data_IF_884263447745
#
_entry.id   IF_884263447745
#
_cell.length_a   1.000
_cell.length_b   1.000
_cell.length_c   1.000
_cell.angle_alpha   90.00
_cell.angle_beta   90.00
_cell.angle_gamma   90.00
#
_symmetry.space_group_name_H-M   'P 1'
#
loop_
_entity.id
_entity.type
_entity.pdbx_description
1 polymer ?
#
# COMPACT_ATOMS: atom_id res chain seq x y z
N UNK A 1 -7.93 -13.77 -0.49
CA UNK A 1 -8.32 -14.17 1.11
C UNK A 1 -8.82 -12.78 1.18
N UNK A 2 -9.25 -13.17 2.85
CA UNK A 2 -10.64 -12.05 2.81
C UNK A 2 -10.00 -11.50 3.70
N UNK A 3 -9.43 -10.23 4.34
CA UNK A 3 -9.14 -9.09 5.53
C UNK A 3 -9.82 -9.01 6.22
N UNK A 4 -9.09 -9.23 7.77
CA UNK A 4 -10.19 -8.54 9.37
C UNK A 4 -10.17 -7.54 9.89
N UNK A 5 -8.43 -6.93 8.87
CA UNK A 5 -8.20 -5.32 9.26
C UNK A 5 -7.85 -4.89 8.42
N UNK A 6 -8.80 -3.54 8.55
CA UNK A 6 -8.97 -2.79 7.38
C UNK A 6 -8.10 -1.38 7.71
N UNK A 7 -8.41 -0.70 6.55
CA UNK A 7 -7.86 1.03 6.18
C UNK A 7 -8.47 1.71 7.16
N UNK A 8 -7.97 2.32 7.88
CA UNK A 8 -8.97 3.20 8.72
C UNK A 8 -9.81 4.00 8.01
N UNK A 9 -10.61 5.19 8.11
CA UNK A 9 -11.45 5.74 7.31
C UNK A 9 -10.93 7.33 7.16
N UNK A 10 -10.10 7.63 7.82
CA UNK A 10 -9.34 9.10 7.33
C UNK A 10 -8.16 8.78 6.69
N UNK A 11 -7.54 7.51 6.50
CA UNK A 11 -6.14 6.71 5.86
C UNK A 11 -6.99 6.72 4.35
N UNK A 12 -8.44 6.01 4.15
CA UNK A 12 -9.25 5.79 3.26
C UNK A 12 -9.56 7.18 1.96
N UNK A 13 -10.09 7.68 3.07
CA UNK A 13 -10.67 9.61 2.68
C UNK A 13 -9.01 10.55 2.23
N UNK A 14 -8.15 10.34 2.63
CA UNK A 14 -6.62 10.99 2.31
C UNK A 14 -6.32 10.02 1.00
N UNK A 15 -6.76 8.85 1.09
CA UNK A 15 -6.08 8.29 -0.46
C UNK A 15 -7.01 8.26 -1.38
N UNK A 16 -8.47 8.37 -1.25
CA UNK A 16 -9.34 9.04 -2.43
C UNK A 16 -9.14 10.67 -2.56
N UNK A 17 -8.58 11.25 -2.29
CA UNK A 17 -8.25 12.56 -2.22
C UNK A 17 -6.92 12.89 -2.59
N UNK A 18 -6.13 11.55 -2.52
CA UNK A 18 -4.70 11.86 -3.37
C UNK A 18 -3.72 12.62 -2.24
N UNK A 19 -4.25 12.76 -1.26
CA UNK A 19 -3.48 13.45 -0.32
C UNK A 19 -2.53 12.79 0.79
N UNK A 20 -2.79 10.76 0.89
CA UNK A 20 -1.89 10.14 1.30
C UNK A 20 -0.59 9.98 0.83
N UNK A 21 0.36 10.50 2.06
CA UNK A 21 2.08 10.04 1.55
C UNK A 21 2.17 9.47 0.27
N UNK A 22 3.22 9.14 -0.43
CA UNK A 22 3.59 8.22 -1.49
C UNK A 22 4.12 6.99 -0.66
N UNK A 23 4.35 7.03 0.04
CA UNK A 23 4.61 5.31 0.68
C UNK A 23 3.78 4.79 1.30
N UNK A 24 2.85 5.58 2.24
CA UNK A 24 2.17 5.08 2.77
C UNK A 24 0.61 4.51 1.48
N UNK A 25 0.58 5.32 0.42
CA UNK A 25 -0.45 5.25 -0.56
C UNK A 25 0.05 3.88 -1.54
N UNK A 26 1.32 3.38 -1.83
CA UNK A 26 1.70 2.42 -2.55
C UNK A 26 1.30 1.17 -1.55
N UNK A 27 1.60 0.43 -0.09
CA UNK A 27 0.74 -0.06 0.97
C UNK A 27 -0.92 -0.30 0.88
N UNK A 28 -1.76 1.08 0.64
CA UNK A 28 -2.52 1.17 0.66
C UNK A 28 -3.75 0.74 -0.48
N UNK A 29 -2.97 0.86 -1.54
CA UNK A 29 -3.22 0.48 -2.70
C UNK A 29 -2.75 -1.19 -3.04
N UNK A 30 -1.66 -1.65 -2.33
CA UNK A 30 -1.62 -3.22 -2.28
C UNK A 30 -2.50 -3.99 -0.74
N UNK A 31 -3.08 -3.04 0.13
CA UNK A 31 -4.67 -3.55 0.59
C UNK A 31 -5.80 -3.80 -0.15
N UNK A 32 -6.21 -2.68 -1.06
CA UNK A 32 -6.95 -2.57 -2.03
C UNK A 32 -7.20 -3.37 -3.02
N UNK A 33 -6.29 -3.84 -3.51
CA UNK A 33 -6.08 -5.29 -4.32
C UNK A 33 -6.52 -6.66 -3.69
N UNK A 34 -6.49 -6.57 -2.88
CA UNK A 34 -6.98 -7.50 -1.66
C UNK A 34 -8.55 -7.55 -0.96
N UNK A 35 -8.93 -5.98 -0.34
CA UNK A 35 -9.87 -6.12 0.22
C UNK A 35 -11.29 -5.66 -0.46
N UNK A 36 -12.11 -6.23 -0.68
CA UNK A 36 -13.45 -5.78 -1.35
C UNK A 36 -14.01 -4.94 -0.17
N UNK A 37 -14.19 -4.73 0.59
CA UNK A 37 -14.73 -3.80 1.98
C UNK A 37 -14.24 -2.24 1.50
N UNK A 38 -12.55 -1.97 1.36
CA UNK A 38 -11.94 -1.24 1.67
C UNK A 38 -12.10 -0.20 0.32
N UNK A 39 -12.21 -1.28 -1.27
CA UNK A 39 -12.88 -0.84 -2.08
C UNK A 39 -14.15 -0.31 -1.98
N UNK A 40 -14.81 -1.04 -1.30
CA UNK A 40 -16.09 -0.33 -1.54
C UNK A 40 -16.10 1.58 -0.42
N UNK A 41 -15.90 1.08 0.08
CA UNK A 41 -15.60 2.35 1.57
C UNK A 41 -14.88 3.56 0.29
N UNK A 42 -13.93 3.52 -0.72
CA UNK A 42 -12.52 3.98 -1.00
C UNK A 42 -13.97 4.13 -2.47
N UNK A 43 -14.90 3.49 -3.51
CA UNK A 43 -15.63 4.36 -3.93
C UNK A 43 -16.83 5.37 -3.19
N UNK A 44 -17.63 5.30 -2.57
CA UNK A 44 -18.37 6.02 -1.40
C UNK A 44 -17.20 7.24 -1.12
N UNK A 45 -16.01 6.90 -1.06
CA UNK A 45 -15.12 8.54 -0.65
C UNK A 45 -15.16 9.55 -2.21
N UNK A 46 -14.56 8.87 -3.39
CA UNK A 46 -14.80 9.17 -4.50
C UNK A 46 -15.78 9.64 -5.20
N UNK A 47 -17.08 9.33 -4.46
CA UNK A 47 -18.42 9.95 -4.75
C UNK A 47 -18.82 11.05 -4.11
N UNK A 48 -17.82 11.42 -3.24
CA UNK A 48 -17.71 12.53 -2.70
C UNK A 48 -17.09 13.61 -3.83
N UNK A 49 -15.93 13.49 -4.17
CA UNK A 49 -15.23 13.73 -4.51
C UNK A 49 -15.88 14.01 -6.21
N UNK A 50 -16.65 13.09 -6.68
CA UNK A 50 -17.26 13.48 -7.91
C UNK A 50 -18.55 14.53 -7.84
N UNK A 51 -19.06 14.76 -6.61
CA UNK A 51 -20.03 15.60 -6.83
C UNK A 51 -19.33 17.43 -6.39
N UNK A 52 -18.11 16.98 -5.59
CA UNK A 52 -17.62 18.27 -5.37
C UNK A 52 -16.96 19.13 -6.94
N UNK A 53 -16.37 17.73 -7.80
CA UNK A 53 -15.66 18.12 -9.03
C UNK A 53 -16.48 18.71 -10.15
N UNK A 54 -17.93 17.98 -9.90
CA UNK A 54 -19.37 18.37 -10.63
C UNK A 54 -19.68 20.12 -10.36
N UNK A 55 -19.77 19.98 -9.29
CA UNK A 55 -20.12 21.77 -8.47
C UNK A 55 -18.93 22.90 -9.00
N UNK A 56 -17.56 22.48 -9.51
CA UNK A 56 -16.84 23.07 -9.63
C UNK A 56 -16.63 23.92 -10.89
N UNK A 57 -17.57 22.64 -12.13
CA UNK A 57 -17.32 22.49 -13.90
C UNK A 57 -18.05 24.06 -14.01
N UNK A 58 -17.12 25.03 -14.44
CA UNK A 58 -17.79 25.94 -14.99
C UNK A 58 -18.87 25.55 -15.76
N UNK A 59 -20.14 26.76 -15.59
CA UNK A 59 -21.61 26.94 -16.63
C UNK A 59 -20.56 26.55 -17.76
N UNK A 60 -21.84 25.50 -18.85
CA UNK A 60 -21.29 25.50 -20.06
C UNK A 60 -21.78 26.36 -20.80
N UNK A 61 -20.75 28.00 -20.93
CA UNK A 61 -21.28 28.87 -21.74
C UNK A 61 -21.20 28.22 -23.30
N UNK A 62 -22.37 28.30 -23.82
CA UNK A 62 -22.57 27.80 -25.86
C UNK A 62 -21.57 29.08 -26.08
N UNK A 63 -20.86 28.73 -26.78
CA UNK A 63 -19.44 29.10 -27.71
C UNK A 63 -18.66 29.61 -27.00
N UNK A 64 -17.82 28.89 -26.17
CA UNK A 64 -16.34 29.23 -26.11
C UNK A 64 -15.29 27.98 -26.56
N UNK A 65 -14.97 29.26 -28.27
CA UNK A 65 -14.11 28.47 -28.49
C UNK A 65 -12.55 27.81 -28.48
N UNK A 66 -12.54 28.44 -27.22
CA UNK A 66 -11.17 27.72 -26.55
C UNK A 66 -11.35 26.63 -26.37
N UNK A 67 -12.81 25.97 -25.88
CA UNK A 67 -12.93 24.77 -25.32
C UNK A 67 -13.21 23.69 -26.71
N UNK A 68 -14.01 24.13 -27.83
CA UNK A 68 -13.71 23.49 -28.59
C UNK A 68 -12.58 22.96 -29.83
N UNK A 69 -11.54 24.28 -29.76
CA UNK A 69 -10.24 23.41 -30.01
C UNK A 69 -9.63 22.99 -29.26
N UNK A 70 -9.74 22.57 -27.81
CA UNK A 70 -9.04 21.99 -26.93
C UNK A 70 -9.24 20.60 -27.14
N UNK A 71 -10.84 20.12 -27.43
CA UNK A 71 -11.48 19.20 -27.56
C UNK A 71 -11.24 18.37 -29.07
N UNK A 72 -10.87 19.51 -29.97
CA UNK A 72 -10.61 18.92 -31.05
C UNK A 72 -9.13 18.47 -31.32
N UNK A 73 -7.90 19.05 -30.53
CA UNK A 73 -6.67 18.87 -30.67
C UNK A 73 -6.67 17.94 -29.72
N UNK A 74 -7.60 17.28 -28.59
CA UNK A 74 -7.52 16.23 -28.06
C UNK A 74 -7.71 15.34 -28.47
N UNK A 75 -8.97 15.27 -29.45
CA UNK A 75 -9.42 14.17 -29.96
C UNK A 75 -8.30 13.85 -31.54
N UNK A 76 -7.54 14.82 -32.27
CA UNK A 76 -6.88 14.52 -33.11
C UNK A 76 -5.40 13.81 -32.70
N UNK A 77 -5.21 13.76 -31.13
CA UNK A 77 -3.82 13.45 -30.68
C UNK A 77 -4.60 11.79 -30.52
N UNK A 78 -5.64 11.60 -29.64
CA UNK A 78 -6.09 10.23 -29.99
C UNK A 78 -6.04 9.11 -30.62
N UNK A 79 -6.11 10.30 -32.21
CA UNK A 79 -6.55 9.81 -33.15
C UNK A 79 -5.16 9.84 -34.53
N UNK A 80 -4.12 10.47 -33.92
CA UNK A 80 -2.85 10.47 -34.25
C UNK A 80 -1.57 9.10 -33.40
N UNK A 81 -2.56 8.88 -32.53
CA UNK A 81 -1.72 7.28 -31.56
C UNK A 81 -2.43 6.45 -32.39
N UNK A 82 -1.43 5.69 -33.44
CA UNK A 82 -1.29 4.30 -33.74
C UNK A 82 -1.92 3.60 -32.75
N UNK A 83 -2.82 2.66 -33.01
CA UNK A 83 -2.84 1.60 -32.04
C UNK A 83 -1.46 1.18 -31.35
N UNK A 84 -1.03 1.03 -30.68
CA UNK A 84 -0.05 0.43 -30.24
C UNK A 84 -0.95 -0.74 -29.91
N UNK A 85 -0.23 -1.85 -30.63
CA UNK A 85 -0.24 -3.25 -30.48
C UNK A 85 -0.50 -3.88 -28.80
N UNK A 86 -1.16 -2.76 -28.37
CA UNK A 86 -1.51 -3.72 -27.20
C UNK A 86 -2.78 -4.63 -27.95
N UNK A 87 -2.10 -6.18 -27.22
CA UNK A 87 -3.25 -6.82 -27.94
C UNK A 87 -4.49 -6.34 -27.58
N UNK A 88 -5.79 -6.42 -28.07
CA UNK A 88 -7.18 -5.52 -28.35
C UNK A 88 -7.17 -6.54 -26.70
N UNK A 89 -7.16 -6.40 -25.83
CA UNK A 89 -7.87 -6.87 -24.25
C UNK A 89 -8.84 -7.43 -24.32
N UNK A 90 -9.45 -8.02 -25.61
CA UNK A 90 -11.19 -8.80 -25.31
C UNK A 90 -11.18 -8.41 -24.04
N UNK A 91 -11.84 -7.84 -23.46
CA UNK A 91 -12.28 -7.91 -22.15
C UNK A 91 -13.34 -8.93 -21.49
N UNK A 92 -11.91 -10.02 -21.80
CA UNK A 92 -12.03 -11.06 -20.46
C UNK A 92 -12.61 -10.45 -19.10
N UNK A 93 -13.87 -10.45 -18.65
CA UNK A 93 -14.04 -10.47 -17.20
C UNK A 93 -12.68 -10.49 -16.45
N UNK A 94 -12.09 -9.51 -15.88
CA UNK A 94 -10.74 -9.62 -15.50
C UNK A 94 -11.28 -10.78 -14.06
N UNK A 95 -10.49 -11.57 -14.42
CA UNK A 95 -10.97 -12.78 -12.91
C UNK A 95 -10.77 -11.87 -12.18
N UNK A 96 -11.63 -11.63 -10.95
CA UNK A 96 -11.30 -10.97 -10.18
C UNK A 96 -10.04 -11.09 -9.07
N UNK A 97 -9.75 -12.64 -9.08
CA UNK A 97 -8.28 -13.38 -8.83
C UNK A 97 -7.80 -13.73 -10.17
N UNK A 98 -6.31 -13.17 -10.67
CA UNK A 98 -5.23 -14.04 -10.95
C UNK A 98 -5.79 -15.54 -9.70
N UNK A 99 -5.50 -17.13 -10.29
CA UNK A 99 -5.42 -17.74 -9.67
C UNK A 99 -4.11 -17.64 -8.38
N UNK A 100 -4.54 -17.43 -7.18
CA UNK A 100 -3.94 -16.98 -6.45
C UNK A 100 -2.32 -17.69 -5.95
N UNK A 101 -1.63 -17.35 -6.75
CA UNK A 101 -0.09 -17.74 -6.88
C UNK A 101 0.53 -16.34 -5.62
N UNK A 102 0.86 -17.62 -4.53
CA UNK A 102 1.57 -17.11 -2.82
C UNK A 102 2.84 -16.05 -3.10
N UNK A 103 2.98 -16.32 -4.39
CA UNK A 103 4.15 -16.00 -4.66
C UNK A 103 4.31 -14.44 -5.18
N UNK A 104 2.86 -14.17 -6.44
CA UNK A 104 2.57 -12.83 -6.94
C UNK A 104 3.01 -11.95 -5.77
N UNK A 105 3.61 -10.81 -5.87
CA UNK A 105 2.92 -9.35 -5.59
C UNK A 105 1.87 -8.26 -5.69
N UNK A 106 1.22 -7.40 -5.09
CA UNK A 106 0.14 -6.85 -4.94
C UNK A 106 0.70 -6.28 -6.20
N UNK A 107 0.44 -5.41 -7.45
CA UNK A 107 0.50 -4.54 -8.71
C UNK A 107 1.24 -3.39 -8.23
N UNK A 108 0.95 -2.25 -6.84
CA UNK A 108 1.47 -1.47 -6.56
C UNK A 108 2.94 -1.59 -5.97
N UNK A 109 2.84 -2.88 -5.78
CA UNK A 109 4.64 -3.34 -5.31
C UNK A 109 5.59 -3.45 -6.32
N UNK A 110 4.86 -3.86 -7.51
CA UNK A 110 5.80 -4.23 -9.03
C UNK A 110 6.71 -3.34 -9.30
N UNK A 111 6.96 -2.07 -8.90
CA UNK A 111 7.93 -0.90 -9.37
C UNK A 111 8.74 -0.73 -8.31
N UNK A 112 9.17 -1.46 -7.64
CA UNK A 112 9.84 -1.29 -6.03
C UNK A 112 10.38 -2.28 -5.33
N UNK A 113 9.63 -3.34 -5.95
CA UNK A 113 10.07 -4.86 -5.22
C UNK A 113 9.79 -6.04 -6.62
N UNK A 114 9.75 -5.57 -8.17
CA UNK A 114 9.15 -6.68 -8.61
C UNK A 114 7.82 -6.90 -8.15
N UNK A 115 7.43 -8.50 -9.31
CA UNK A 115 6.49 -9.23 -9.57
C UNK A 115 6.05 -10.81 -8.37
N UNK A 116 7.55 -10.88 -8.25
CA UNK A 116 7.45 -12.21 -6.92
C UNK A 116 8.16 -12.25 -5.70
N UNK A 117 7.50 -12.23 -4.74
CA UNK A 117 8.08 -12.79 -3.94
C UNK A 117 9.42 -13.64 -3.59
N UNK A 118 9.22 -14.49 -4.31
CA UNK A 118 10.52 -15.78 -4.33
C UNK A 118 11.99 -15.12 -5.16
N UNK A 119 11.88 -14.28 -6.52
CA UNK A 119 12.88 -13.05 -6.35
C UNK A 119 13.44 -11.95 -5.88
N UNK A 120 12.93 -11.58 -4.51
CA UNK A 120 13.32 -10.82 -3.37
C UNK A 120 14.37 -11.07 -3.00
N UNK A 121 15.74 -10.48 -3.11
CA UNK A 121 16.84 -10.33 -2.67
C UNK A 121 16.94 -9.45 -1.22
N UNK A 122 16.62 -10.08 -0.14
CA UNK A 122 16.55 -10.29 1.25
C UNK A 122 17.77 -9.91 1.44
N UNK A 123 17.82 -8.88 2.58
CA UNK A 123 19.54 -8.39 3.84
C UNK A 123 18.85 -8.55 5.01
N UNK A 124 20.05 -9.31 5.26
CA UNK A 124 20.07 -9.68 6.39
C UNK A 124 19.90 -8.01 7.52
N UNK A 125 18.98 -8.03 8.68
CA UNK A 125 19.33 -6.97 9.77
C UNK A 125 19.57 -7.52 10.81
N UNK A 126 19.02 -8.55 11.26
CA UNK A 126 19.04 -9.28 12.87
C UNK A 126 18.59 -10.61 12.45
N UNK A 127 18.47 -11.48 13.70
CA UNK A 127 19.11 -12.44 13.67
C UNK A 127 17.54 -13.52 13.67
N UNK A 128 17.09 -13.96 12.46
CA UNK A 128 15.80 -14.14 12.07
C UNK A 128 14.69 -12.74 11.40
N UNK A 129 15.83 -11.93 11.21
CA UNK A 129 14.97 -10.55 10.63
C UNK A 129 15.65 -10.15 9.55
N UNK A 130 15.12 -10.03 8.47
CA UNK A 130 15.81 -9.54 6.78
C UNK A 130 15.00 -8.74 6.63
N UNK A 131 15.32 -7.36 5.76
CA UNK A 131 14.67 -6.17 5.21
C UNK A 131 15.19 -5.95 3.82
N UNK A 132 14.33 -5.29 2.89
CA UNK A 132 14.32 -4.86 1.79
C UNK A 132 14.09 -3.70 1.85
N UNK A 133 14.44 -2.30 1.01
CA UNK A 133 14.15 -0.96 1.57
C UNK A 133 13.95 -0.47 -0.34
N UNK A 134 12.62 0.32 -0.64
CA UNK A 134 12.46 0.79 -2.01
C UNK A 134 14.03 1.50 -2.10
N UNK A 135 14.92 1.60 -3.12
CA UNK A 135 15.79 2.70 -3.82
C UNK A 135 15.23 3.56 -3.63
N UNK A 136 14.43 4.28 -4.16
CA UNK A 136 14.09 6.18 -4.54
C UNK A 136 12.77 6.01 -3.40
N UNK A 137 12.57 5.32 -2.63
CA UNK A 137 11.18 5.52 -1.56
C UNK A 137 12.20 4.36 0.15
N UNK A 138 13.01 5.07 0.73
CA UNK A 138 13.57 3.76 1.44
C UNK A 138 12.81 3.78 2.86
N UNK A 139 11.15 4.82 3.37
CA UNK A 139 10.36 4.79 4.26
C UNK A 139 9.44 3.47 3.78
N UNK A 140 9.31 3.00 2.87
CA UNK A 140 8.60 1.92 1.87
C UNK A 140 9.75 0.50 2.17
N UNK A 141 9.41 -0.48 2.98
CA UNK A 141 10.24 -1.62 3.32
C UNK A 141 9.35 -2.73 3.20
N UNK A 142 10.37 -4.14 2.92
CA UNK A 142 9.77 -5.05 3.04
C UNK A 142 10.52 -5.66 4.20
N UNK A 143 9.68 -6.61 5.54
CA UNK A 143 10.20 -7.36 6.43
C UNK A 143 9.70 -8.77 6.28
N UNK A 144 11.12 -9.69 6.56
CA UNK A 144 10.95 -10.77 6.65
C UNK A 144 11.32 -11.53 7.79
N UNK A 145 10.51 -11.91 8.89
CA UNK A 145 10.54 -12.34 9.95
C UNK A 145 10.12 -13.95 10.50
N UNK A 146 11.39 -14.25 10.78
CA UNK A 146 11.77 -16.11 10.84
C UNK A 146 10.12 -16.18 12.23
N UNK A 147 9.51 -17.45 12.11
CA UNK A 147 8.63 -17.97 13.27
C UNK A 147 8.97 -17.58 14.38
N UNK A 148 7.87 -17.09 15.48
CA UNK A 148 8.21 -17.14 17.02
C UNK A 148 9.23 -15.90 17.56
N UNK A 149 9.60 -14.92 16.54
CA UNK A 149 10.33 -13.38 16.73
C UNK A 149 9.50 -12.57 17.01
N UNK A 150 9.78 -12.00 18.34
CA UNK A 150 8.96 -11.03 18.79
C UNK A 150 9.90 -9.72 18.30
N UNK A 151 9.12 -8.87 17.64
CA UNK A 151 9.92 -7.43 17.69
C UNK A 151 10.09 -6.26 19.27
N UNK A 152 10.76 -6.03 18.95
CA UNK A 152 10.79 -4.59 20.42
C UNK A 152 9.62 -3.99 20.35
N UNK A 153 9.08 -3.55 21.31
CA UNK A 153 8.15 -2.34 21.36
C UNK A 153 8.60 -1.45 21.00
N UNK A 154 7.51 -0.69 20.48
CA UNK A 154 8.11 0.27 19.55
C UNK A 154 6.44 1.15 19.52
N UNK A 155 6.88 2.39 19.27
CA UNK A 155 5.49 3.15 18.51
C UNK A 155 6.13 4.18 16.95
N UNK A 156 5.27 4.70 16.28
CA UNK A 156 5.50 5.45 15.40
C UNK A 156 5.75 6.93 15.31
N UNK A 157 6.70 7.10 14.23
CA UNK A 157 6.54 9.04 14.66
C UNK A 157 5.48 10.21 14.23
N UNK A 158 5.06 9.14 13.50
CA UNK A 158 3.25 9.54 12.90
C UNK A 158 2.66 8.25 12.36
N UNK A 159 2.14 8.13 11.59
CA UNK A 159 1.42 6.65 10.83
C UNK A 159 2.50 5.91 10.50
N UNK A 160 1.92 4.61 10.54
CA UNK A 160 2.85 3.20 9.61
C UNK A 160 1.46 2.57 9.13
N UNK A 161 1.50 2.17 8.15
CA UNK A 161 0.63 1.35 7.41
C UNK A 161 1.64 -0.36 6.82
N UNK A 162 1.42 -1.30 7.38
CA UNK A 162 2.26 -2.54 7.50
C UNK A 162 0.98 -3.32 7.04
N UNK A 163 1.12 -4.17 5.52
CA UNK A 163 0.27 -5.17 5.06
C UNK A 163 0.60 -6.42 5.33
N UNK A 164 0.37 -7.66 5.86
CA UNK A 164 0.63 -8.60 5.56
C UNK A 164 0.65 -9.51 4.30
N UNK A 165 1.90 -10.08 3.24
CA UNK A 165 1.74 -10.71 2.68
C UNK A 165 1.97 -12.33 2.22
N UNK A 166 2.39 -12.58 3.59
CA UNK A 166 2.48 -13.93 3.79
C UNK A 166 2.44 -14.26 5.61
N UNK A 167 2.05 -15.41 5.96
CA UNK A 167 2.75 -15.66 7.20
C UNK A 167 1.46 -15.02 8.31
N UNK A 168 1.63 -14.46 9.23
CA UNK A 168 0.83 -13.93 10.16
C UNK A 168 1.93 -13.35 11.47
N UNK A 169 1.29 -12.21 12.37
CA UNK A 169 1.78 -11.97 13.68
C UNK A 169 0.23 -11.61 14.61
N UNK A 170 0.76 -11.68 16.03
CA UNK A 170 -0.10 -11.07 16.84
C UNK A 170 0.74 -10.07 17.52
N UNK A 171 -0.54 -9.41 17.98
CA UNK A 171 -0.08 -8.61 19.27
C UNK A 171 -1.11 -7.70 19.88
N UNK A 172 -1.31 -7.15 20.60
CA UNK A 172 -2.24 -6.50 21.75
C UNK A 172 -3.84 -5.60 20.62
N UNK A 173 -3.30 -5.51 19.58
CA UNK A 173 -4.59 -5.35 18.57
C UNK A 173 -5.26 -6.32 18.03
N UNK A 174 -4.57 -7.46 17.91
CA UNK A 174 -4.94 -9.26 17.47
C UNK A 174 -4.27 -9.57 16.45
N UNK A 175 -4.70 -10.51 15.79
CA UNK A 175 -4.04 -11.27 14.97
C UNK A 175 -3.95 -10.95 13.70
N UNK A 176 -2.89 -10.40 12.63
CA UNK A 176 -2.69 -10.05 11.73
C UNK A 176 -2.26 -11.29 10.56
N UNK A 177 -3.37 -11.31 9.82
CA UNK A 177 -2.99 -12.64 8.94
C UNK A 177 -2.84 -12.18 7.11
N UNK A 178 -2.71 -12.95 6.03
CA UNK A 178 -2.28 -12.08 4.75
C UNK A 178 -3.67 -11.25 4.05
N UNK A 179 -2.79 -10.12 4.01
CA UNK A 179 -4.06 -9.39 3.32
C UNK A 179 -4.19 -8.57 4.12
N UNK A 180 -4.65 -8.51 5.64
CA UNK A 180 -4.62 -7.47 6.70
C UNK A 180 -3.37 -6.22 6.80
N UNK A 181 -4.11 -5.21 7.05
CA UNK A 181 -3.37 -4.08 7.15
C UNK A 181 -3.49 -3.50 8.89
N UNK A 182 -2.42 -3.14 9.26
CA UNK A 182 -2.11 -2.78 10.43
C UNK A 182 -1.78 -1.14 10.08
N UNK A 183 -2.90 -0.41 10.47
CA UNK A 183 -3.24 1.45 10.41
C UNK A 183 -2.98 2.03 11.22
N UNK A 184 -1.73 2.56 11.89
CA UNK A 184 -1.51 2.77 13.51
C UNK A 184 -0.57 4.20 13.38
N UNK A 185 -0.78 4.96 14.31
CA UNK A 185 -0.33 6.21 14.48
C UNK A 185 0.44 6.10 15.73
N UNK A 186 0.98 7.47 16.20
CA UNK A 186 2.19 7.80 17.20
C UNK A 186 1.24 7.19 18.61
N UNK A 187 0.16 7.05 18.44
CA UNK A 187 -0.18 6.69 20.52
C UNK A 187 -0.06 5.73 20.58
N UNK A 188 0.20 4.45 19.60
CA UNK A 188 -0.65 3.24 19.43
C UNK A 188 1.08 2.32 19.59
N UNK A 189 1.69 1.79 20.89
CA UNK A 189 2.56 0.97 21.22
C UNK A 189 2.43 -0.39 20.87
N UNK A 190 3.35 -1.20 20.34
CA UNK A 190 3.07 -2.64 20.25
C UNK A 190 4.06 -3.54 19.69
N UNK A 191 4.21 -4.41 20.21
CA UNK A 191 4.93 -5.49 19.99
C UNK A 191 4.41 -7.00 19.41
N UNK A 192 4.49 -7.14 18.06
CA UNK A 192 4.69 -8.20 17.43
C UNK A 192 5.36 -9.25 17.20
N UNK A 193 4.60 -10.71 17.65
CA UNK A 193 4.88 -12.04 17.98
C UNK A 193 4.59 -12.57 16.36
N UNK A 194 5.45 -13.05 15.81
CA UNK A 194 5.33 -14.33 14.44
C UNK A 194 4.88 -15.13 14.77
N UNK A 195 3.79 -15.48 14.36
CA UNK A 195 3.30 -17.26 14.27
C UNK A 195 4.49 -18.12 14.24
N UNK A 196 3.50 -19.28 14.64
CA UNK A 196 4.75 -20.65 14.10
C UNK A 196 4.35 -21.23 12.63
N UNK A 197 5.23 -21.50 12.11
CA UNK A 197 5.66 -22.03 11.07
C UNK A 197 6.27 -21.52 10.20
N UNK A 198 5.44 -20.61 9.15
CA UNK A 198 5.90 -20.11 8.26
C UNK A 198 6.83 -18.39 8.26
N UNK A 199 7.48 -18.28 7.52
CA UNK A 199 7.95 -16.35 8.10
C UNK A 199 6.62 -15.38 7.99
N UNK A 200 6.66 -14.78 8.94
CA UNK A 200 5.70 -13.25 8.38
C UNK A 200 6.73 -12.31 7.79
N UNK A 201 6.26 -12.35 6.30
CA UNK A 201 6.25 -11.05 5.17
C UNK A 201 5.51 -10.29 5.29
N UNK A 202 5.54 -8.80 5.49
CA UNK A 202 4.78 -7.53 5.38
C UNK A 202 5.60 -6.67 4.04
N UNK A 203 4.80 -5.95 4.08
CA UNK A 203 5.31 -4.60 3.31
C UNK A 203 4.94 -3.39 4.56
N UNK A 204 5.66 -2.49 4.45
CA UNK A 204 5.70 -1.21 5.31
C UNK A 204 5.82 0.03 5.00
N UNK A 205 4.96 0.74 5.28
CA UNK A 205 5.46 2.17 5.06
C UNK A 205 5.42 2.71 6.34
N UNK A 206 6.38 3.90 6.89
CA UNK A 206 6.38 4.74 7.51
C UNK A 206 6.57 6.38 6.87
N UNK A 207 5.71 6.94 8.22
CA UNK A 207 5.86 8.42 7.56
C UNK A 207 6.96 8.98 8.41
N UNK A 208 7.51 8.73 9.51
CA UNK A 208 8.15 8.92 10.16
C UNK A 208 9.07 7.93 11.04
N UNK A 209 10.68 8.10 11.10
CA UNK A 209 11.35 7.29 11.46
C UNK A 209 10.51 6.29 12.76
N UNK A 210 10.66 5.24 12.93
CA UNK A 210 9.81 4.24 14.17
C UNK A 210 10.69 4.91 15.63
N UNK A 211 9.70 4.83 16.81
CA UNK A 211 10.27 5.09 17.91
C UNK A 211 10.30 4.08 18.84
N UNK A 212 11.20 3.56 19.17
CA UNK A 212 11.86 2.60 20.17
C UNK A 212 11.60 2.81 21.90
N UNK A 213 10.35 2.57 22.12
CA UNK A 213 10.29 2.78 23.99
C UNK A 213 11.15 1.84 24.93
N UNK A 214 12.44 0.95 24.24
CA UNK A 214 13.41 0.38 24.93
C UNK A 214 14.79 1.19 25.13
N UNK A 215 15.52 1.07 26.38
CA UNK A 215 17.14 1.79 26.20
C UNK A 215 18.04 1.57 25.24
N UNK A 216 18.09 0.03 25.06
CA UNK A 216 19.04 -1.04 24.45
C UNK A 216 18.31 -0.74 23.23
N UNK A 217 16.93 -0.91 22.42
CA UNK A 217 16.90 -0.76 21.29
C UNK A 217 16.94 0.78 20.53
N UNK A 218 16.50 1.89 21.29
CA UNK A 218 17.03 3.06 20.88
C UNK A 218 18.03 3.43 20.83
N UNK A 219 19.29 2.84 21.42
CA UNK A 219 20.92 2.70 20.80
C UNK A 219 20.84 1.44 19.68
N UNK A 220 20.77 0.76 19.17
CA UNK A 220 20.33 -0.02 17.94
C UNK A 220 19.67 0.62 16.68
N UNK A 221 18.98 1.66 16.97
CA UNK A 221 18.41 2.58 15.75
C UNK A 221 19.39 3.80 15.19
N UNK A 222 20.29 4.08 16.14
CA UNK A 222 21.29 4.54 15.27
C UNK A 222 22.02 3.84 14.25
N UNK A 223 22.21 2.66 14.74
CA UNK A 223 22.84 1.88 13.87
C UNK A 223 22.25 1.13 12.64
N UNK A 224 20.77 0.78 12.97
CA UNK A 224 19.86 0.27 12.04
C UNK A 224 18.74 1.35 12.04
N UNK A 225 19.39 2.51 10.70
CA UNK A 225 18.43 3.71 10.15
C UNK A 225 17.04 2.86 10.06
N UNK A 226 16.35 3.05 10.68
CA UNK A 226 14.58 1.82 10.40
C UNK A 226 13.83 3.89 10.53
#
# INVERSE_FOLDING_TARGET
MNPHHHLHESTLMSYAAGALPAPLSIVAGAHLEHCPQCRQRLRDAEAIGSVLLEQTQPASAEGDARRSALREAMLAQLASESPVGLPMVASVPQRERPEADPDHLPVSLHPYFGASLAALRWRWMAPGVHCIRAEQMPSLIMLKIAPGKCLPMHSHGRSELTQILRGSYNDALGLFAPGDVADLDEEVEHQPVTAPGVPCICVSALDAPLVFSGWLARKIQRFVKL
#
